data_IF_673925716091
#
_entry.id   IF_673925716091
#
_cell.length_a   1.000
_cell.length_b   1.000
_cell.length_c   1.000
_cell.angle_alpha   90.00
_cell.angle_beta   90.00
_cell.angle_gamma   90.00
#
_symmetry.space_group_name_H-M   'P 1'
#
loop_
_entity.id
_entity.type
_entity.pdbx_description
1 polymer ?
#
# COMPACT_ATOMS: atom_id res chain seq x y z
N UNK A 1 12.47 0.25 -0.04
CA UNK A 1 11.45 -0.04 0.73
C UNK A 1 10.55 1.30 0.88
N UNK A 2 11.45 2.16 1.67
CA UNK A 2 10.72 3.62 1.53
C UNK A 2 10.10 3.98 0.83
N UNK A 3 9.95 4.17 -0.66
CA UNK A 3 9.32 5.38 -1.28
C UNK A 3 7.59 4.07 -1.68
N UNK A 4 8.08 2.99 -1.57
CA UNK A 4 6.47 2.30 -2.13
C UNK A 4 5.65 2.82 -0.85
N UNK A 5 5.47 2.78 0.28
CA UNK A 5 5.41 2.72 1.13
C UNK A 5 4.86 4.66 1.60
N UNK A 6 4.33 5.16 0.58
CA UNK A 6 3.90 6.38 1.07
C UNK A 6 2.55 6.38 1.40
N UNK A 7 2.10 7.34 2.54
CA UNK A 7 1.30 7.34 2.97
C UNK A 7 -0.25 7.98 2.60
N UNK A 8 -1.03 6.36 2.59
CA UNK A 8 -2.25 6.73 1.60
C UNK A 8 -3.08 7.15 2.57
N UNK A 9 -3.19 6.60 4.06
CA UNK A 9 -4.00 7.35 5.03
C UNK A 9 -4.15 8.85 4.88
N UNK A 10 -2.90 9.72 5.01
CA UNK A 10 -2.89 11.25 4.56
C UNK A 10 -3.76 11.73 3.18
N UNK A 11 -3.18 10.68 2.15
CA UNK A 11 -3.99 10.79 0.63
C UNK A 11 -5.60 10.64 0.93
N UNK A 12 -6.03 9.59 1.49
CA UNK A 12 -7.55 9.86 1.80
C UNK A 12 -7.94 10.54 2.53
N UNK A 13 -7.49 10.75 3.94
CA UNK A 13 -7.79 12.25 4.65
C UNK A 13 -7.58 13.18 3.37
N UNK A 14 -7.02 13.73 3.08
CA UNK A 14 -6.78 14.97 1.88
C UNK A 14 -8.06 14.76 1.03
N UNK A 15 -8.50 13.61 0.69
CA UNK A 15 -9.48 13.13 -0.92
C UNK A 15 -10.56 13.57 -0.24
N UNK A 16 -11.02 12.99 0.87
CA UNK A 16 -12.27 13.39 1.77
C UNK A 16 -12.47 14.96 2.17
N UNK A 17 -11.40 15.57 2.39
CA UNK A 17 -11.70 16.86 2.84
C UNK A 17 -11.18 18.20 2.44
N UNK A 18 -10.61 17.95 1.31
CA UNK A 18 -10.43 18.54 0.34
C UNK A 18 -11.50 18.79 -1.16
N UNK A 19 -11.84 17.43 -1.33
CA UNK A 19 -12.85 17.65 -2.78
C UNK A 19 -14.05 17.46 -2.12
N UNK A 20 -14.56 17.14 -1.17
CA UNK A 20 -16.03 17.32 -1.16
C UNK A 20 -16.67 15.88 -1.66
N UNK A 21 -17.81 16.57 -2.72
CA UNK A 21 -18.66 14.80 -2.81
C UNK A 21 -17.62 14.18 -4.59
N UNK A 22 -16.78 14.18 -4.85
CA UNK A 22 -15.96 13.63 -5.48
C UNK A 22 -14.82 13.05 -4.52
N UNK A 23 -14.85 13.82 -4.03
CA UNK A 23 -13.38 12.90 -2.75
C UNK A 23 -13.97 11.47 -2.14
N UNK A 24 -15.46 11.01 -2.47
CA UNK A 24 -15.26 9.70 -2.52
C UNK A 24 -15.33 8.60 -3.42
N UNK A 25 -15.26 9.59 -4.95
CA UNK A 25 -14.80 8.25 -6.10
C UNK A 25 -13.24 8.08 -5.86
N UNK A 26 -12.36 9.24 -5.14
CA UNK A 26 -11.17 9.83 -5.30
C UNK A 26 -10.88 8.37 -4.09
N UNK A 27 -11.82 8.07 -2.94
CA UNK A 27 -11.24 7.69 -1.75
C UNK A 27 -11.15 5.91 -2.24
N UNK A 28 -12.00 5.67 -3.37
CA UNK A 28 -12.44 3.93 -3.31
C UNK A 28 -10.67 3.90 -4.21
N UNK A 29 -10.52 4.49 -5.08
CA UNK A 29 -9.29 4.50 -5.97
C UNK A 29 -7.94 4.35 -5.14
N UNK A 30 -8.04 5.10 -3.60
CA UNK A 30 -7.08 5.06 -3.07
C UNK A 30 -6.97 4.12 -2.08
N UNK A 31 -8.13 3.26 -1.56
CA UNK A 31 -8.40 2.44 -1.12
C UNK A 31 -8.25 1.26 -1.43
N UNK A 32 -8.42 0.84 -2.83
CA UNK A 32 -8.03 -0.52 -3.74
C UNK A 32 -6.38 -0.18 -4.14
N UNK A 33 -5.89 1.05 -3.88
CA UNK A 33 -4.04 0.94 -4.08
C UNK A 33 -3.82 0.70 -2.39
N UNK A 34 -4.50 1.02 -1.53
CA UNK A 34 -3.77 0.61 0.04
C UNK A 34 -3.85 -1.06 -0.30
N UNK A 35 -5.15 -1.78 -0.20
CA UNK A 35 -4.80 -3.14 -0.30
C UNK A 35 -3.79 -3.93 -1.32
N UNK A 36 -3.98 -3.45 -2.59
CA UNK A 36 -2.62 -3.57 -3.35
C UNK A 36 -1.49 -3.76 -3.31
N UNK A 37 -1.22 -2.54 -2.00
CA UNK A 37 0.00 -2.13 -1.77
C UNK A 37 0.54 -3.20 -0.60
N UNK A 38 -0.01 -3.32 0.52
CA UNK A 38 -0.02 -3.97 1.75
C UNK A 38 0.06 -5.77 1.04
N UNK A 39 -1.02 -5.77 0.00
CA UNK A 39 -0.90 -7.30 -0.33
C UNK A 39 0.53 -7.60 -1.27
N UNK A 40 1.05 -6.90 -2.17
CA UNK A 40 1.98 -6.93 -2.70
C UNK A 40 3.28 -6.50 -1.95
N UNK A 41 3.47 -6.42 -0.99
CA UNK A 41 4.29 -6.53 0.16
C UNK A 41 4.68 -7.77 0.76
N UNK A 42 3.65 -8.57 1.34
CA UNK A 42 3.13 -9.88 1.82
C UNK A 42 3.46 -10.92 0.97
N UNK A 43 2.87 -10.97 -0.40
CA UNK A 43 3.68 -11.50 -1.70
C UNK A 43 5.02 -11.41 -1.76
N UNK A 44 5.52 -10.24 -2.16
CA UNK A 44 6.91 -10.10 -2.02
C UNK A 44 7.61 -10.97 -1.09
N UNK A 45 7.73 -10.59 0.23
CA UNK A 45 8.24 -11.49 1.23
C UNK A 45 7.64 -12.95 1.33
N UNK A 46 6.78 -13.35 1.46
CA UNK A 46 6.59 -14.67 0.87
C UNK A 46 7.32 -15.21 -0.42
N UNK A 47 7.14 -14.67 -1.40
CA UNK A 47 7.57 -15.21 -2.31
C UNK A 47 9.95 -14.89 -2.32
N UNK A 48 9.90 -14.21 -2.05
CA UNK A 48 11.62 -13.83 -1.77
C UNK A 48 12.25 -15.15 -0.77
N UNK A 49 11.03 -15.17 0.43
CA UNK A 49 11.84 -16.49 1.08
C UNK A 49 11.99 -17.53 0.40
N UNK A 50 10.69 -18.08 -0.40
CA UNK A 50 10.43 -19.44 -1.60
C UNK A 50 11.91 -19.13 -2.72
N UNK A 51 12.37 -18.19 -3.18
CA UNK A 51 13.21 -17.95 -4.33
C UNK A 51 14.48 -17.89 -4.18
N UNK A 52 14.76 -16.80 -2.89
CA UNK A 52 16.30 -16.80 -2.04
C UNK A 52 16.63 -17.52 -1.45
N UNK A 53 15.96 -18.02 -0.85
CA UNK A 53 16.11 -19.03 0.63
C UNK A 53 15.53 -18.33 2.17
N UNK A 54 15.48 -18.87 3.22
CA UNK A 54 15.65 -18.27 4.73
C UNK A 54 16.87 -17.23 4.33
N UNK A 55 16.85 -15.73 5.34
CA UNK A 55 17.78 -14.68 5.59
C UNK A 55 18.82 -15.68 6.24
N UNK A 56 20.15 -15.31 6.10
CA UNK A 56 21.50 -15.80 6.90
C UNK A 56 20.99 -15.51 8.31
N UNK A 57 20.69 -16.60 9.09
CA UNK A 57 20.83 -16.50 10.77
C UNK A 57 22.67 -16.53 11.52
N UNK A 58 22.33 -15.04 11.43
CA UNK A 58 24.02 -14.72 12.02
C UNK A 58 23.74 -14.87 13.48
#
# INVERSE_FOLDING_TARGET
YGTVMRNLSIALAIAMTAFGKEGAEIAIIIAMAYIIQVQAAAWYVKFNDKFFGPAPST
#
